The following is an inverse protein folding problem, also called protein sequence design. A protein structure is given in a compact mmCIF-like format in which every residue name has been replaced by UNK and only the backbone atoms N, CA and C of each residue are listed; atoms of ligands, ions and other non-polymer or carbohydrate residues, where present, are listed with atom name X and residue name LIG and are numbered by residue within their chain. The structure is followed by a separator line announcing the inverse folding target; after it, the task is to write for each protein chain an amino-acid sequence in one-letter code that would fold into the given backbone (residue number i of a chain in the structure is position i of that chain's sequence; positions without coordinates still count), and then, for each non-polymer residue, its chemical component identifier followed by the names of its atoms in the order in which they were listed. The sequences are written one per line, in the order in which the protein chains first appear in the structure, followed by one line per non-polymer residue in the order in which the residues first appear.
data_IF_018698191962
#
_entry.id   IF_018698191962
#
_cell.length_a   1.000
_cell.length_b   1.000
_cell.length_c   1.000
_cell.angle_alpha   90.00
_cell.angle_beta   90.00
_cell.angle_gamma   90.00
#
_symmetry.space_group_name_H-M   'P 1'
#
loop_
_entity.id
_entity.type
_entity.pdbx_description
1 polymer ?
#
# COMPACT_ATOMS: atom_id res chain seq x y z
N UNK A 1 4.84 3.89 -1.07
CA UNK A 1 6.73 3.60 -0.50
C UNK A 1 6.50 2.49 0.50
N UNK A 2 7.30 1.61 0.49
CA UNK A 2 7.65 0.45 1.19
C UNK A 2 9.51 0.61 1.82
N UNK A 3 9.48 0.58 2.72
CA UNK A 3 10.33 1.40 3.43
C UNK A 3 11.51 2.27 2.98
N UNK A 4 10.96 3.01 2.63
CA UNK A 4 11.20 4.38 1.98
C UNK A 4 11.50 4.15 0.86
N UNK A 5 11.31 3.02 -0.04
CA UNK A 5 11.75 2.82 -1.42
C UNK A 5 10.17 3.07 -2.22
N UNK A 6 10.56 3.37 -3.23
CA UNK A 6 8.96 3.93 -4.42
C UNK A 6 8.84 2.16 -4.72
N UNK A 7 7.62 1.75 -4.31
CA UNK A 7 6.91 0.56 -4.91
C UNK A 7 6.28 0.83 -5.96
N UNK A 8 5.95 1.86 -6.38
CA UNK A 8 4.47 2.26 -7.13
C UNK A 8 4.44 1.27 -8.39
N UNK A 9 5.24 1.61 -9.00
CA UNK A 9 5.54 1.04 -10.49
C UNK A 9 5.69 -1.01 -10.25
N UNK A 10 6.26 -1.42 -9.29
CA UNK A 10 6.18 -2.98 -8.98
C UNK A 10 4.38 -3.09 -8.74
N UNK A 11 3.58 -2.69 -7.81
CA UNK A 11 2.54 -3.14 -7.39
C UNK A 11 1.97 -2.47 -8.45
N UNK A 12 1.72 -1.91 -9.17
CA UNK A 12 0.97 -1.22 -10.38
C UNK A 12 0.51 -2.04 -11.28
N UNK A 13 2.08 -3.19 -11.74
CA UNK A 13 1.81 -4.50 -12.45
C UNK A 13 1.17 -5.68 -11.64
N UNK A 14 0.89 -5.48 -10.57
CA UNK A 14 0.15 -6.83 -9.94
C UNK A 14 -0.86 -6.28 -8.97
N UNK A 15 -1.17 -4.82 -8.74
CA UNK A 15 -2.57 -4.72 -8.06
C UNK A 15 -3.29 -4.90 -8.50
N UNK A 16 -4.40 -6.32 -7.68
CA UNK A 16 -5.26 -6.35 -8.59
C UNK A 16 -6.86 -5.39 -7.25
N UNK A 17 -6.47 -5.67 -6.32
CA UNK A 17 -7.43 -4.48 -5.58
C UNK A 17 -6.83 -4.04 -4.20
N UNK A 18 -7.25 -2.88 -3.65
CA UNK A 18 -6.55 -2.06 -2.43
C UNK A 18 -8.36 -1.77 -2.16
N UNK A 19 -8.17 -2.09 -0.82
CA UNK A 19 -8.99 -1.25 0.28
C UNK A 19 -8.46 -1.05 1.46
N UNK A 20 -9.34 0.98 1.22
CA UNK A 20 -8.48 1.18 2.79
C UNK A 20 -9.46 1.49 3.54
N UNK A 21 -9.88 1.15 5.22
CA UNK A 21 -10.47 1.06 5.90
C UNK A 21 -9.95 2.06 7.19
N UNK A 22 -10.67 3.28 7.26
CA UNK A 22 -10.47 4.43 8.17
C UNK A 22 -11.67 4.28 9.38
N UNK A 23 -10.47 4.09 10.36
CA UNK A 23 -11.24 3.63 11.73
C UNK A 23 -11.56 4.62 12.89
N UNK A 24 -12.47 4.71 13.05
CA UNK A 24 -13.03 5.91 14.11
C UNK A 24 -12.18 5.67 15.93
N UNK A 25 -12.32 6.45 16.26
CA UNK A 25 -12.10 6.35 17.73
C UNK A 25 -10.58 5.65 18.15
N UNK A 26 -10.58 4.47 18.63
CA UNK A 26 -9.16 3.98 18.99
C UNK A 26 -8.85 2.53 18.17
N UNK A 27 -9.32 2.39 17.44
CA UNK A 27 -8.94 1.81 16.33
C UNK A 27 -8.44 2.49 15.13
N UNK A 28 -7.01 1.29 14.64
CA UNK A 28 -6.25 1.77 13.68
C UNK A 28 -6.63 0.94 12.45
N UNK A 29 -6.54 2.09 11.40
CA UNK A 29 -6.88 2.29 9.87
C UNK A 29 -6.58 0.95 9.28
N UNK A 30 -6.62 0.69 8.38
CA UNK A 30 -6.25 -0.64 7.97
C UNK A 30 -6.48 -0.49 6.43
N UNK A 31 -5.15 -1.31 5.67
CA UNK A 31 -5.07 -1.37 4.30
C UNK A 31 -4.39 -2.67 4.08
N UNK A 32 -5.43 -3.29 3.20
CA UNK A 32 -5.62 -4.55 2.36
C UNK A 32 -4.84 -4.27 1.37
N UNK A 33 -3.95 -5.01 0.49
CA UNK A 33 -4.03 -5.43 -0.81
C UNK A 33 -3.63 -6.55 -1.28
N UNK A 34 -3.96 -6.60 -2.22
CA UNK A 34 -4.23 -8.04 -3.52
C UNK A 34 -3.55 -8.04 -4.03
N UNK A 35 -2.70 -8.91 -4.47
CA UNK A 35 -1.72 -8.87 -5.41
C UNK A 35 -1.75 -10.20 -6.18
N UNK A 36 -1.10 -9.81 -7.39
CA UNK A 36 -0.95 -11.12 -8.65
C UNK A 36 0.31 -11.80 -8.11
N UNK A 37 0.44 -12.90 -8.04
CA UNK A 37 1.53 -13.81 -7.60
C UNK A 37 1.82 -15.11 -8.73
N UNK A 38 0.72 -14.55 -9.72
CA UNK A 38 0.74 -16.04 -10.36
C UNK A 38 2.62 -16.85 -10.95
N UNK A 39 3.35 -15.38 -10.93
CA UNK A 39 4.59 -16.12 -11.05
C UNK A 39 5.59 -16.18 -10.07
N UNK A 40 4.78 -16.17 -8.80
CA UNK A 40 5.78 -16.40 -7.80
C UNK A 40 6.51 -15.65 -7.13
N UNK A 41 6.71 -14.61 -7.97
CA UNK A 41 7.98 -14.01 -7.50
C UNK A 41 7.40 -12.28 -6.98
N UNK A 42 6.48 -12.25 -6.12
CA UNK A 42 5.84 -11.30 -5.17
C UNK A 42 6.92 -11.50 -3.34
N UNK A 43 7.76 -10.69 -3.48
CA UNK A 43 8.87 -10.63 -1.76
C UNK A 43 7.53 -9.96 -1.67
N UNK A 44 6.71 -10.58 -0.11
CA UNK A 44 6.35 -10.01 0.90
C UNK A 44 7.47 -8.77 2.13
N UNK A 45 7.34 -7.93 2.48
CA UNK A 45 8.25 -6.95 3.17
C UNK A 45 8.31 -7.63 4.48
N UNK A 46 9.63 -7.30 5.10
CA UNK A 46 9.66 -8.00 6.48
C UNK A 46 8.37 -6.84 6.81
N UNK A 47 8.63 -8.06 8.37
CA UNK A 47 7.40 -7.75 9.47
C UNK A 47 7.55 -6.07 10.20
N UNK A 48 6.58 -5.69 10.57
CA UNK A 48 7.22 -4.59 10.69
C UNK A 48 7.55 -3.03 9.63
N UNK A 49 7.31 -3.47 8.53
CA UNK A 49 7.90 -2.43 7.15
C UNK A 49 6.43 -1.76 7.44
N UNK A 50 6.91 -0.70 6.93
CA UNK A 50 5.87 1.00 7.26
C UNK A 50 5.72 0.83 5.60
N UNK A 51 4.53 0.73 5.45
CA UNK A 51 3.99 1.00 4.10
C UNK A 51 3.34 2.55 3.75
N UNK A 52 4.13 3.51 3.37
CA UNK A 52 3.23 4.91 3.14
C UNK A 52 2.28 4.85 1.82
N UNK A 53 0.85 5.18 2.24
CA UNK A 53 0.24 5.39 0.87
C UNK A 53 -0.03 6.85 0.67
N UNK A 54 -0.29 7.15 -0.92
CA UNK A 54 -0.56 8.23 -0.99
C UNK A 54 -1.48 7.82 -2.42
N UNK A 55 -2.64 8.69 -2.61
CA UNK A 55 -3.31 8.45 -3.53
C UNK A 55 -3.65 9.68 -3.88
N UNK A 56 -4.23 10.29 -5.60
CA UNK A 56 -4.72 11.13 -6.44
C UNK A 56 -4.83 10.46 -7.52
N UNK A 57 -5.45 11.58 -8.33
CA UNK A 57 -5.76 11.48 -9.89
C UNK A 57 -4.26 12.02 -10.57
N UNK A 58 -4.72 11.25 -12.03
CA UNK A 58 -3.60 11.26 -13.14
C UNK A 58 -3.42 12.59 -13.06
N UNK A 59 -2.26 14.06 -13.51
CA UNK A 59 -2.28 15.21 -14.01
C UNK A 59 -2.55 15.76 -12.31
N UNK A 60 -2.75 15.69 -11.43
CA UNK A 60 -3.23 16.41 -9.87
C UNK A 60 -2.01 16.12 -8.90
N UNK A 61 -1.35 16.43 -7.47
CA UNK A 61 -0.97 16.12 -6.61
C UNK A 61 -1.86 14.91 -5.81
N UNK A 62 -0.37 13.74 -5.30
CA UNK A 62 -1.05 12.83 -4.35
C UNK A 62 -1.11 13.35 -3.33
N UNK A 63 -1.86 12.96 -2.22
CA UNK A 63 -2.60 13.42 -1.21
C UNK A 63 -2.50 11.66 -0.08
N UNK A 64 -1.41 12.12 0.68
CA UNK A 64 -1.33 10.87 1.92
C UNK A 64 -2.56 10.45 2.34
N UNK A 65 -2.45 9.17 2.46
CA UNK A 65 -3.51 8.66 3.20
C UNK A 65 -3.12 7.72 4.22
N UNK A 66 -1.88 7.85 5.12
CA UNK A 66 -0.92 7.60 6.02
C UNK A 66 0.24 6.42 5.91
N UNK A 67 0.28 5.71 7.11
CA UNK A 67 1.62 4.90 7.18
C UNK A 67 1.16 3.51 8.15
N UNK A 68 1.44 2.34 7.58
CA UNK A 68 0.56 1.40 7.58
C UNK A 68 1.64 0.23 8.04
N UNK A 69 2.08 -0.45 9.24
CA UNK A 69 2.68 -1.92 9.29
C UNK A 69 1.80 -2.81 10.41
N UNK A 70 2.25 -4.27 10.41
CA UNK A 70 1.77 -5.23 11.11
C UNK A 70 2.96 -5.30 12.19
#
# INVERSE_FOLDING_TARGET
MIEGKDATQTLDKRLLGMTLTDNRGFEADQLDLELDDADGLVIMPRRGAVISLALGWKGEPLYSKGKFYR
#
